data_IF_501903372882
#
_entry.id   IF_501903372882
#
_cell.length_a   1.000
_cell.length_b   1.000
_cell.length_c   1.000
_cell.angle_alpha   90.00
_cell.angle_beta   90.00
_cell.angle_gamma   90.00
#
_symmetry.space_group_name_H-M   'P 1'
#
loop_
_entity.id
_entity.type
_entity.pdbx_description
1 polymer ?
#
# COMPACT_ATOMS: atom_id res chain seq x y z
N UNK A 1 7.99 -43.86 10.32
CA UNK A 1 6.70 -43.33 8.69
C UNK A 1 5.41 -43.30 9.31
N UNK A 2 4.61 -42.38 9.01
CA UNK A 2 3.90 -42.20 9.44
C UNK A 2 2.40 -42.80 8.51
N UNK A 3 1.62 -43.25 8.54
CA UNK A 3 0.78 -44.52 7.53
C UNK A 3 -0.16 -43.10 6.61
N UNK A 4 0.76 -43.00 5.10
CA UNK A 4 -0.42 -42.18 4.42
C UNK A 4 -1.90 -42.55 4.19
N UNK A 5 -2.86 -42.13 4.78
CA UNK A 5 -3.86 -42.01 4.76
C UNK A 5 -4.70 -42.75 3.40
N UNK A 6 -4.93 -44.14 3.11
CA UNK A 6 -5.30 -44.41 1.89
C UNK A 6 -6.24 -43.49 0.94
N UNK A 7 -5.81 -42.82 -0.22
CA UNK A 7 -7.02 -42.02 -0.76
C UNK A 7 -8.14 -42.61 -1.06
N UNK A 8 -9.63 -42.03 -0.30
CA UNK A 8 -11.00 -42.62 -0.34
C UNK A 8 -11.44 -43.02 1.17
N UNK A 9 -10.89 -42.30 1.87
CA UNK A 9 -11.66 -43.21 3.15
C UNK A 9 -12.18 -42.29 3.87
N UNK A 10 -12.22 -40.80 3.05
CA UNK A 10 -13.67 -39.80 3.82
C UNK A 10 -14.10 -39.51 2.57
N UNK A 11 -15.43 -39.02 3.08
CA UNK A 11 -16.20 -38.22 2.24
C UNK A 11 -17.29 -39.25 1.84
N UNK A 12 -18.29 -40.10 2.22
CA UNK A 12 -19.11 -40.68 1.63
C UNK A 12 -20.55 -40.28 2.67
N UNK A 13 -21.48 -39.24 2.23
CA UNK A 13 -23.27 -39.07 2.30
C UNK A 13 -23.43 -38.26 1.59
N UNK A 14 -24.03 -38.27 0.52
CA UNK A 14 -25.06 -36.76 -0.04
C UNK A 14 -24.19 -36.81 -1.81
N UNK A 15 -25.14 -37.62 -2.46
CA UNK A 15 -25.41 -37.37 -3.43
C UNK A 15 -25.16 -36.61 -4.70
N UNK A 16 -23.69 -36.53 -5.22
CA UNK A 16 -23.51 -36.57 -6.84
C UNK A 16 -21.98 -37.24 -6.53
N UNK A 17 -22.06 -38.03 -8.14
CA UNK A 17 -20.87 -38.87 -8.33
C UNK A 17 -19.40 -37.75 -8.58
N UNK A 18 -18.77 -37.82 -7.31
CA UNK A 18 -17.58 -36.60 -7.75
C UNK A 18 -17.04 -37.54 -9.38
N UNK A 19 -16.89 -36.67 -10.25
CA UNK A 19 -15.76 -36.77 -11.17
C UNK A 19 -14.25 -37.43 -10.93
N UNK A 20 -14.39 -38.62 -11.23
CA UNK A 20 -13.15 -39.28 -10.48
C UNK A 20 -11.82 -38.34 -10.77
N UNK A 21 -12.20 -37.68 -12.07
CA UNK A 21 -10.78 -37.00 -12.45
C UNK A 21 -10.14 -35.59 -12.06
N UNK A 22 -10.85 -35.35 -11.23
CA UNK A 22 -10.63 -34.12 -10.28
C UNK A 22 -9.71 -34.28 -8.73
N UNK A 23 -8.95 -33.16 -8.89
CA UNK A 23 -7.39 -33.83 -8.27
C UNK A 23 -7.91 -33.32 -6.84
N UNK A 24 -6.86 -33.57 -5.86
CA UNK A 24 -7.32 -33.38 -4.38
C UNK A 24 -7.29 -31.85 -3.84
N UNK A 25 -7.61 -30.94 -3.51
CA UNK A 25 -7.48 -29.22 -2.99
C UNK A 25 -7.31 -29.53 -1.84
N UNK A 26 -6.39 -28.57 -1.49
CA UNK A 26 -6.32 -28.03 0.41
C UNK A 26 -6.32 -26.61 0.53
N UNK A 27 -6.75 -26.41 2.27
CA UNK A 27 -7.52 -24.83 1.90
C UNK A 27 -6.20 -24.99 3.15
N UNK A 28 -6.05 -23.96 3.86
CA UNK A 28 -4.83 -23.69 4.77
C UNK A 28 -5.37 -24.57 6.17
N UNK A 29 -6.64 -24.59 6.66
CA UNK A 29 -6.77 -25.16 7.66
C UNK A 29 -6.88 -26.54 7.46
N UNK A 30 -6.07 -27.06 6.32
CA UNK A 30 -6.18 -28.62 6.06
C UNK A 30 -4.56 -29.23 6.62
N UNK A 31 -3.68 -28.09 6.80
CA UNK A 31 -2.13 -28.79 6.83
C UNK A 31 -1.64 -27.43 7.87
N UNK A 32 -0.43 -28.08 8.41
CA UNK A 32 0.44 -27.43 9.42
C UNK A 32 2.08 -28.02 8.81
N UNK A 33 2.67 -26.47 8.98
CA UNK A 33 4.04 -26.45 8.67
C UNK A 33 4.59 -27.96 10.00
N UNK A 34 5.65 -28.62 9.32
CA UNK A 34 6.55 -29.40 10.26
C UNK A 34 7.54 -28.96 10.72
N UNK A 35 7.78 -28.47 12.09
CA UNK A 35 8.80 -27.96 12.48
C UNK A 35 10.69 -28.90 12.34
N UNK A 36 11.12 -27.79 11.61
CA UNK A 36 12.47 -28.01 11.73
C UNK A 36 13.53 -27.03 12.10
N UNK A 37 14.84 -28.11 12.53
CA UNK A 37 16.04 -27.20 12.93
C UNK A 37 16.34 -26.24 12.38
N UNK A 38 16.81 -25.06 13.10
CA UNK A 38 17.38 -23.54 12.76
C UNK A 38 18.14 -23.67 13.80
N UNK A 39 19.37 -22.93 12.85
CA UNK A 39 20.30 -22.10 13.37
C UNK A 39 20.40 -20.60 13.30
N UNK A 40 19.24 -20.14 12.54
CA UNK A 40 18.56 -19.03 12.27
C UNK A 40 17.65 -18.50 13.32
N UNK A 41 17.60 -17.27 13.82
CA UNK A 41 16.56 -17.19 14.82
C UNK A 41 15.64 -16.23 14.18
N UNK A 42 14.81 -15.95 14.78
CA UNK A 42 13.53 -14.90 14.50
C UNK A 42 13.64 -13.69 13.93
N UNK A 43 14.54 -12.97 14.56
CA UNK A 43 15.00 -11.24 14.64
C UNK A 43 16.25 -11.45 13.28
N UNK A 44 16.50 -12.57 12.62
CA UNK A 44 17.55 -12.86 11.40
C UNK A 44 17.43 -13.22 10.44
N UNK A 45 15.84 -13.51 10.33
CA UNK A 45 15.28 -13.72 8.94
C UNK A 45 14.43 -12.32 8.05
N UNK A 46 14.78 -12.28 7.28
CA UNK A 46 15.11 -11.73 6.05
C UNK A 46 13.71 -11.83 5.20
N UNK A 47 12.33 -11.08 5.68
CA UNK A 47 11.19 -11.25 5.09
C UNK A 47 11.19 -10.94 3.26
N UNK A 48 12.03 -9.99 2.67
CA UNK A 48 12.39 -9.58 1.95
C UNK A 48 11.82 -10.38 0.69
N UNK A 49 10.67 -9.30 -0.49
CA UNK A 49 10.62 -10.44 -1.56
C UNK A 49 10.51 -9.63 -3.01
N UNK A 50 10.18 -10.10 -4.40
CA UNK A 50 10.17 -9.33 -5.16
C UNK A 50 9.07 -9.80 -5.98
N UNK A 51 7.94 -8.93 -5.72
CA UNK A 51 6.44 -8.47 -6.82
C UNK A 51 6.39 -8.97 -7.81
N UNK A 52 7.34 -8.52 -8.68
CA UNK A 52 7.23 -8.19 -10.35
C UNK A 52 8.88 -7.80 -10.71
N UNK A 53 9.31 -7.96 -11.52
CA UNK A 53 10.74 -7.15 -12.59
C UNK A 53 10.64 -5.67 -11.45
N UNK A 54 11.70 -5.45 -11.20
CA UNK A 54 11.57 -4.02 -10.43
C UNK A 54 10.87 -3.21 -9.26
N UNK A 55 10.31 -4.35 -8.65
CA UNK A 55 9.31 -4.20 -7.44
C UNK A 55 9.72 -4.68 -6.57
N UNK A 56 10.52 -4.19 -5.80
CA UNK A 56 10.92 -5.51 -4.50
C UNK A 56 10.12 -4.87 -3.18
N UNK A 57 10.36 -5.01 -2.09
CA UNK A 57 9.13 -5.24 -0.70
C UNK A 57 10.29 -5.50 0.05
N UNK A 58 10.25 -4.82 1.26
CA UNK A 58 10.88 -4.93 2.31
C UNK A 58 9.98 -6.06 3.41
N UNK A 59 8.66 -6.70 3.12
CA UNK A 59 7.59 -7.40 3.34
C UNK A 59 7.09 -7.94 2.66
N UNK A 60 6.50 -9.18 2.53
CA UNK A 60 5.40 -9.75 1.79
C UNK A 60 4.17 -9.49 1.83
N UNK A 61 3.97 -8.16 2.17
CA UNK A 61 2.43 -7.88 2.55
C UNK A 61 1.82 -6.79 1.37
N UNK A 62 0.84 -7.05 0.94
CA UNK A 62 0.08 -5.99 -0.22
C UNK A 62 -1.26 -5.93 0.40
N UNK A 63 -2.21 -4.63 0.50
CA UNK A 63 -3.37 -4.06 0.46
C UNK A 63 -4.22 -4.65 -0.56
N UNK A 64 -5.72 -5.36 -0.34
CA UNK A 64 -6.25 -5.73 -1.31
C UNK A 64 -6.84 -4.03 -2.41
N UNK A 65 -6.93 -4.35 -3.14
CA UNK A 65 -7.68 -3.22 -4.42
C UNK A 65 -9.37 -3.19 -4.18
N UNK A 66 -9.57 -2.84 -2.80
CA UNK A 66 -10.82 -2.92 -2.33
C UNK A 66 -11.43 -1.06 -1.61
N UNK A 67 -12.94 -0.40 -1.99
CA UNK A 67 -12.94 1.11 -1.59
C UNK A 67 -12.99 0.69 -0.45
N UNK A 68 -13.06 0.07 0.61
CA UNK A 68 -13.02 0.07 1.78
C UNK A 68 -12.09 -0.03 2.56
N UNK A 69 -11.06 -0.67 1.72
CA UNK A 69 -9.46 -1.33 1.98
C UNK A 69 -8.20 0.09 1.92
N UNK A 70 -8.18 0.17 1.05
CA UNK A 70 -6.67 0.86 -0.03
C UNK A 70 -7.69 1.85 -0.95
N UNK A 71 -7.14 3.55 -0.22
CA UNK A 71 -7.13 4.27 -0.65
C UNK A 71 -5.60 5.15 -0.39
N UNK A 72 -5.13 6.33 -0.93
CA UNK A 72 -3.81 6.78 -0.33
C UNK A 72 -3.05 6.70 1.04
N UNK A 73 -4.41 6.88 1.79
CA UNK A 73 -4.09 6.95 3.25
C UNK A 73 -3.57 5.65 3.68
N UNK A 74 -3.60 4.43 3.72
CA UNK A 74 -3.56 2.71 3.59
C UNK A 74 -1.94 2.80 2.88
N UNK A 75 -1.98 3.05 1.21
CA UNK A 75 -1.20 2.39 0.41
C UNK A 75 0.32 3.60 1.45
N UNK A 76 0.06 4.73 1.82
CA UNK A 76 1.38 5.11 2.20
C UNK A 76 1.53 4.52 3.28
N UNK A 77 0.94 4.45 4.09
CA UNK A 77 1.26 3.42 5.99
C UNK A 77 2.11 2.14 5.31
N UNK A 78 1.00 1.13 4.34
CA UNK A 78 1.85 0.06 3.67
C UNK A 78 3.27 0.32 3.39
N UNK A 79 3.22 1.36 2.25
CA UNK A 79 4.78 1.27 1.54
C UNK A 79 5.80 1.94 2.76
N UNK A 80 5.75 3.05 3.85
CA UNK A 80 6.44 2.95 4.77
C UNK A 80 6.75 2.12 5.71
N UNK A 81 6.01 0.81 6.14
CA UNK A 81 6.23 -0.29 6.39
C UNK A 81 7.04 -1.41 5.67
N UNK A 82 7.30 -0.68 4.61
CA UNK A 82 7.98 -1.95 3.29
C UNK A 82 6.97 -2.61 2.52
N UNK A 83 5.73 -2.46 2.89
CA UNK A 83 5.23 -2.99 2.22
C UNK A 83 4.12 -2.69 0.63
N UNK A 84 3.28 -2.61 0.11
CA UNK A 84 2.57 -2.25 -0.77
C UNK A 84 1.10 -2.17 -0.97
N UNK A 85 0.42 -1.02 -1.73
CA UNK A 85 -1.04 -0.83 -1.43
C UNK A 85 -1.06 -0.70 -2.67
N UNK A 86 -2.73 -1.53 -3.22
CA UNK A 86 -3.23 -1.17 -4.66
C UNK A 86 -4.41 -0.19 -4.28
N UNK A 87 -4.14 0.73 -4.57
CA UNK A 87 -5.56 1.68 -4.98
C UNK A 87 -6.46 1.13 -5.62
N UNK A 88 -7.93 1.25 -5.44
CA UNK A 88 -8.99 0.39 -5.93
C UNK A 88 -9.58 1.22 -6.88
N UNK A 89 -10.37 0.67 -7.82
CA UNK A 89 -11.05 0.97 -9.04
C UNK A 89 -12.25 1.45 -9.01
N UNK A 90 -13.21 1.75 -7.71
CA UNK A 90 -13.98 2.18 -7.50
C UNK A 90 -14.40 3.92 -7.56
N UNK A 91 -13.34 4.77 -8.47
CA UNK A 91 -13.24 6.24 -8.53
C UNK A 91 -13.32 6.22 -10.04
N UNK A 92 -13.15 7.85 -10.29
CA UNK A 92 -13.42 8.26 -11.59
C UNK A 92 -11.50 7.55 -12.10
N UNK A 93 -11.16 7.95 -13.22
CA UNK A 93 -10.18 8.16 -13.60
C UNK A 93 -8.83 8.95 -12.86
N UNK A 94 -9.55 10.01 -12.64
CA UNK A 94 -8.81 11.49 -11.94
C UNK A 94 -8.83 11.52 -10.45
N UNK A 95 -9.94 11.10 -9.79
CA UNK A 95 -9.66 10.46 -8.87
C UNK A 95 -8.89 10.00 -7.97
N UNK A 96 -9.02 8.19 -8.39
CA UNK A 96 -7.36 7.49 -8.65
C UNK A 96 -6.14 8.15 -8.75
N UNK A 97 -6.02 8.61 -9.92
CA UNK A 97 -4.62 9.18 -10.70
C UNK A 97 -4.53 10.34 -9.38
N UNK A 98 -5.48 10.93 -8.52
CA UNK A 98 -5.08 12.01 -7.21
C UNK A 98 -4.52 11.08 -5.94
N UNK A 99 -5.27 9.99 -5.81
CA UNK A 99 -4.76 9.19 -4.73
C UNK A 99 -3.76 8.64 -5.23
N UNK A 100 -2.94 8.42 -6.47
CA UNK A 100 -1.53 7.86 -6.94
C UNK A 100 -0.41 9.25 -6.50
N UNK A 101 -1.33 10.34 -7.18
CA UNK A 101 -0.27 11.47 -6.63
C UNK A 101 -0.29 11.73 -5.29
N UNK A 102 -0.94 11.57 -4.51
CA UNK A 102 -0.65 11.42 -2.99
C UNK A 102 -0.18 10.76 -2.49
N UNK A 103 0.27 9.53 -2.88
CA UNK A 103 0.99 8.49 -2.01
C UNK A 103 2.57 8.62 -2.69
N UNK A 104 2.47 9.15 -3.89
CA UNK A 104 3.62 9.40 -3.99
C UNK A 104 4.40 10.46 -4.07
N UNK A 105 3.87 11.60 -3.77
CA UNK A 105 4.07 12.63 -2.99
C UNK A 105 4.71 12.80 -1.59
N UNK A 106 4.43 11.69 -1.06
CA UNK A 106 4.03 11.68 0.43
C UNK A 106 5.56 11.83 1.26
N UNK A 107 6.72 10.88 0.81
CA UNK A 107 8.00 10.91 0.80
C UNK A 107 9.37 11.82 0.14
N UNK A 108 8.58 12.42 -1.13
CA UNK A 108 9.20 13.44 -1.97
C UNK A 108 9.54 14.72 -1.64
N UNK A 109 8.98 15.13 -0.49
CA UNK A 109 9.18 16.27 -0.22
C UNK A 109 9.12 18.02 -1.20
N UNK A 110 8.40 17.13 -2.37
CA UNK A 110 8.57 18.05 -3.39
C UNK A 110 7.16 18.26 -3.58
N UNK A 111 6.94 19.41 -3.89
CA UNK A 111 5.39 20.06 -3.98
C UNK A 111 5.58 20.40 -5.32
N UNK A 112 4.65 19.57 -6.12
CA UNK A 112 4.09 19.85 -7.70
C UNK A 112 2.87 20.87 -7.31
N UNK A 113 2.80 21.99 -7.87
CA UNK A 113 1.77 23.29 -8.04
C UNK A 113 1.85 23.23 -6.56
N UNK A 114 3.00 23.96 -5.76
CA UNK A 114 2.78 24.65 -4.11
C UNK A 114 1.97 26.33 -4.26
N UNK A 115 0.92 25.82 -3.24
CA UNK A 115 0.67 27.00 -2.81
C UNK A 115 1.21 28.41 -2.81
N UNK A 116 1.16 29.24 -3.85
CA UNK A 116 1.90 30.81 -4.07
C UNK A 116 0.96 31.99 -3.56
N UNK A 117 2.00 33.02 -3.53
CA UNK A 117 1.21 34.08 -3.26
C UNK A 117 1.92 35.40 -3.51
N UNK A 118 1.15 36.49 -4.10
CA UNK A 118 1.95 37.71 -4.86
C UNK A 118 2.76 38.52 -3.62
N UNK A 119 3.55 39.64 -4.26
CA UNK A 119 4.72 40.49 -3.44
C UNK A 119 4.13 41.52 -2.56
N UNK A 120 2.57 41.20 -2.82
CA UNK A 120 1.76 42.18 -2.23
C UNK A 120 0.36 41.96 -1.49
N UNK A 121 0.53 40.86 -0.94
CA UNK A 121 -0.44 39.76 -0.55
C UNK A 121 -0.39 40.27 1.13
N UNK A 122 -0.93 40.29 1.93
CA UNK A 122 -1.42 41.14 3.33
C UNK A 122 -0.78 39.39 4.30
N UNK A 123 -0.29 39.76 5.70
CA UNK A 123 0.11 38.91 5.87
C UNK A 123 -1.26 38.40 7.02
N UNK A 124 -2.32 38.85 6.97
CA UNK A 124 -3.23 38.04 6.92
C UNK A 124 -4.29 36.77 6.33
N UNK A 125 -4.21 37.29 4.72
CA UNK A 125 -4.51 36.16 3.94
C UNK A 125 -3.41 35.10 3.76
N UNK A 126 -2.32 35.48 4.24
CA UNK A 126 -0.70 34.45 4.32
C UNK A 126 -1.23 33.44 5.26
N UNK A 127 -1.55 33.85 6.60
CA UNK A 127 -1.97 32.91 7.53
C UNK A 127 -2.95 32.22 7.66
N UNK A 128 -4.27 33.00 6.85
CA UNK A 128 -5.45 32.44 6.51
C UNK A 128 -4.96 30.88 5.55
N UNK A 129 -4.22 31.35 4.82
CA UNK A 129 -3.85 30.31 3.48
C UNK A 129 -3.31 29.01 4.14
N UNK A 130 -1.57 29.66 5.20
CA UNK A 130 -1.07 28.02 6.07
C UNK A 130 -1.95 27.29 6.29
N UNK A 131 -3.15 27.99 7.31
CA UNK A 131 -3.85 27.38 8.06
C UNK A 131 -5.32 26.75 7.10
N UNK A 132 -5.51 26.84 6.48
CA UNK A 132 -6.39 26.19 5.02
C UNK A 132 -5.80 24.76 5.08
N UNK A 133 -4.23 25.28 4.38
CA UNK A 133 -3.53 23.85 3.75
C UNK A 133 -2.50 23.06 4.45
N UNK A 134 -2.71 23.38 5.79
CA UNK A 134 -1.60 22.96 7.03
C UNK A 134 -0.06 22.94 6.69
N UNK A 135 -0.19 24.39 5.49
CA UNK A 135 1.38 24.05 4.99
C UNK A 135 2.30 25.36 6.40
N UNK A 136 3.50 24.99 6.25
CA UNK A 136 4.43 26.09 7.38
C UNK A 136 5.34 27.10 6.22
N UNK A 137 4.93 26.86 4.93
CA UNK A 137 5.92 27.95 4.21
C UNK A 137 5.00 28.35 3.13
N UNK A 138 4.94 29.52 2.00
CA UNK A 138 4.57 29.71 1.34
C UNK A 138 5.68 30.04 0.06
N UNK A 139 5.67 29.83 -1.07
CA UNK A 139 6.54 30.89 -2.15
C UNK A 139 5.60 32.00 -2.14
N UNK A 140 6.79 33.44 -2.35
CA UNK A 140 6.06 34.35 -2.73
C UNK A 140 6.51 34.41 -4.43
N UNK A 141 5.56 34.73 -5.63
CA UNK A 141 5.70 34.58 -6.80
C UNK A 141 5.13 35.91 -7.60
N UNK A 142 6.14 36.58 -8.61
CA UNK A 142 5.50 37.66 -8.87
C UNK A 142 5.82 37.23 -10.55
N UNK A 143 5.02 37.30 -11.42
CA UNK A 143 5.04 37.08 -12.89
C UNK A 143 5.95 35.58 -13.21
N UNK A 144 5.31 34.56 -12.26
CA UNK A 144 5.51 33.12 -12.60
C UNK A 144 7.33 33.08 -12.31
N UNK A 145 8.18 34.09 -12.08
CA UNK A 145 9.38 34.34 -10.98
C UNK A 145 9.02 33.92 -9.07
N UNK A 146 9.82 33.29 -8.77
CA UNK A 146 9.95 33.02 -7.19
C UNK A 146 10.91 34.31 -6.79
N UNK A 147 10.34 34.99 -5.84
CA UNK A 147 10.63 36.45 -5.44
C UNK A 147 10.97 36.15 -3.77
N UNK A 148 10.40 35.21 -3.62
CA UNK A 148 11.03 34.94 -1.80
C UNK A 148 10.18 33.57 -1.23
N UNK A 149 10.05 33.59 0.17
CA UNK A 149 9.37 32.51 0.90
C UNK A 149 9.16 32.96 2.05
N UNK A 150 8.01 33.01 2.31
CA UNK A 150 7.31 33.73 3.95
C UNK A 150 7.11 32.07 4.65
N UNK A 151 7.84 32.00 6.08
CA UNK A 151 7.83 30.92 6.61
C UNK A 151 7.03 31.08 7.93
N UNK A 152 6.63 30.65 8.62
CA UNK A 152 5.82 30.82 10.38
C UNK A 152 6.89 31.09 10.79
#
# INVERSE_FOLDING_TARGET
VPELIPPGSLYREGGSTMNPDIPLTLTFDDVLLEPRYSDVLPTEVEPQTSLAPGIDLHIPVVSAAMDTVTESRLAIAMAREGGLGFIHKNLSIELQALEVSKVKKSESGMVLDPVTIGPNATLSETRELMKRHNISGIPVVEAGRLVGIITN
#
